data_IF_007932237044
#
_entry.id   IF_007932237044
#
_cell.length_a   1.000
_cell.length_b   1.000
_cell.length_c   1.000
_cell.angle_alpha   90.00
_cell.angle_beta   90.00
_cell.angle_gamma   90.00
#
_symmetry.space_group_name_H-M   'P 1'
#
loop_
_entity.id
_entity.type
_entity.pdbx_description
1 polymer ?
#
# COMPACT_ATOMS: atom_id res chain seq x y z
N UNK A 1 59.69 25.97 24.58
CA UNK A 1 58.35 26.18 24.59
C UNK A 1 57.86 24.94 23.68
N UNK A 2 58.41 25.34 22.70
CA UNK A 2 57.89 24.08 20.97
C UNK A 2 57.99 22.63 21.64
N UNK A 3 58.98 22.03 22.30
CA UNK A 3 58.84 20.88 23.33
C UNK A 3 58.01 20.60 24.23
N UNK A 4 57.21 21.64 24.71
CA UNK A 4 55.98 21.04 25.65
C UNK A 4 55.01 20.91 25.09
N UNK A 5 54.32 21.38 23.75
CA UNK A 5 53.40 21.17 23.12
C UNK A 5 53.40 19.67 21.98
N UNK A 6 55.04 19.21 22.05
CA UNK A 6 55.51 18.03 21.23
C UNK A 6 55.09 17.11 22.84
N UNK A 7 55.33 17.10 23.89
CA UNK A 7 54.77 16.09 25.31
C UNK A 7 53.38 15.57 25.29
N UNK A 8 52.23 16.59 24.55
CA UNK A 8 50.70 16.48 23.92
C UNK A 8 50.78 15.39 22.94
N UNK A 9 51.43 16.14 21.83
CA UNK A 9 51.48 15.24 20.73
C UNK A 9 51.93 13.79 20.43
N UNK A 10 53.06 13.05 21.56
CA UNK A 10 53.80 12.33 21.80
C UNK A 10 53.63 11.56 22.65
N UNK A 11 52.11 12.09 23.24
CA UNK A 11 51.42 11.41 24.32
C UNK A 11 50.22 10.21 24.18
N UNK A 12 50.70 8.74 24.62
CA UNK A 12 49.70 7.65 24.62
C UNK A 12 48.32 7.60 23.95
N UNK A 13 47.98 7.30 23.16
CA UNK A 13 46.87 7.65 22.95
C UNK A 13 45.73 6.30 23.65
N UNK A 14 44.59 6.40 23.92
CA UNK A 14 43.74 5.04 23.89
C UNK A 14 42.53 5.16 23.05
N UNK A 15 42.42 3.54 22.87
CA UNK A 15 41.33 3.42 21.96
C UNK A 15 39.91 4.23 21.65
N UNK A 16 39.58 4.62 23.16
CA UNK A 16 38.15 5.21 23.49
C UNK A 16 38.17 7.05 23.74
N UNK A 17 39.73 7.58 23.76
CA UNK A 17 39.46 9.07 24.28
C UNK A 17 40.72 8.93 23.62
N UNK A 18 40.96 10.35 23.25
CA UNK A 18 42.19 11.23 22.75
C UNK A 18 43.50 10.96 23.10
N UNK A 19 43.59 11.30 24.54
CA UNK A 19 44.98 10.68 25.24
C UNK A 19 44.45 9.73 26.83
N UNK A 20 45.78 9.02 27.03
CA UNK A 20 44.86 7.71 27.42
C UNK A 20 45.65 8.50 28.95
N UNK A 21 44.51 7.74 30.35
CA UNK A 21 44.89 8.06 31.54
C UNK A 21 45.78 8.16 32.29
N UNK A 22 46.74 6.94 31.39
CA UNK A 22 48.31 6.93 31.51
C UNK A 22 48.97 8.45 31.49
N UNK A 23 48.98 8.52 30.42
CA UNK A 23 49.17 9.61 29.20
C UNK A 23 49.33 11.41 30.43
N UNK A 24 47.93 11.20 30.54
CA UNK A 24 47.59 12.72 31.09
C UNK A 24 48.02 12.84 32.71
N UNK A 25 48.31 11.42 33.22
CA UNK A 25 49.61 11.73 34.72
C UNK A 25 50.90 12.07 34.09
N UNK A 26 51.22 11.61 32.81
CA UNK A 26 52.62 11.57 32.69
C UNK A 26 52.89 13.30 31.92
N UNK A 27 51.60 13.57 31.00
CA UNK A 27 51.97 14.89 30.54
C UNK A 27 52.12 15.90 31.37
N UNK A 28 51.08 15.74 32.86
CA UNK A 28 51.29 16.68 34.02
C UNK A 28 52.97 16.53 34.74
N UNK A 29 53.66 15.57 35.04
CA UNK A 29 54.02 15.22 35.35
C UNK A 29 55.63 15.92 34.64
N UNK A 30 56.00 15.58 33.50
CA UNK A 30 56.57 16.39 32.13
C UNK A 30 56.74 17.99 32.37
N UNK A 31 55.32 18.55 32.55
CA UNK A 31 55.29 19.58 32.27
C UNK A 31 55.95 20.33 33.58
N UNK A 32 55.85 19.56 34.74
CA UNK A 32 55.81 20.28 36.05
C UNK A 32 57.75 20.30 36.16
N UNK A 33 58.06 18.94 35.24
CA UNK A 33 59.81 18.87 35.34
C UNK A 33 60.15 19.69 34.82
N UNK A 34 59.89 20.07 33.05
CA UNK A 34 60.20 20.79 32.17
C UNK A 34 60.30 22.41 32.90
N UNK A 35 59.49 22.87 33.41
CA UNK A 35 58.91 24.02 34.23
C UNK A 35 60.19 24.71 35.40
N UNK A 36 60.14 23.51 35.98
CA UNK A 36 61.37 23.50 36.68
C UNK A 36 63.01 23.45 36.50
N UNK A 37 63.40 22.68 35.03
CA UNK A 37 63.98 22.82 34.48
C UNK A 37 64.59 24.51 33.68
N UNK A 38 63.45 24.56 33.14
CA UNK A 38 63.44 26.34 32.75
C UNK A 38 63.99 27.40 33.96
N UNK A 39 63.13 27.04 35.09
CA UNK A 39 63.59 27.84 36.37
C UNK A 39 65.23 27.74 36.60
N UNK A 40 65.45 26.53 36.81
CA UNK A 40 67.05 26.63 36.88
C UNK A 40 68.11 27.27 36.07
N UNK A 41 67.74 27.81 34.91
CA UNK A 41 68.36 28.17 33.99
C UNK A 41 68.51 29.35 33.58
N UNK A 42 67.03 30.06 34.32
CA UNK A 42 67.03 31.66 33.53
C UNK A 42 66.89 32.36 35.09
N UNK A 43 67.25 31.97 36.02
CA UNK A 43 67.21 32.19 37.95
C UNK A 43 66.09 32.40 38.62
N UNK A 44 66.05 33.21 39.28
CA UNK A 44 64.46 32.29 40.52
C UNK A 44 63.95 33.21 40.19
N UNK A 45 64.14 34.43 40.12
CA UNK A 45 62.83 35.47 39.31
C UNK A 45 61.94 35.50 38.36
N UNK A 46 62.70 35.18 36.86
CA UNK A 46 62.38 34.83 35.43
C UNK A 46 61.70 33.43 35.42
N UNK A 47 62.25 32.22 36.68
CA UNK A 47 62.44 31.14 37.00
C UNK A 47 60.92 31.33 37.57
N UNK A 48 60.51 31.76 38.35
CA UNK A 48 58.92 31.92 39.11
C UNK A 48 58.04 32.31 38.07
N UNK A 49 58.03 33.32 37.44
CA UNK A 49 57.31 34.44 36.66
C UNK A 49 57.22 32.81 35.28
N UNK A 50 58.28 32.64 34.59
CA UNK A 50 57.71 31.52 33.79
C UNK A 50 57.26 29.97 34.32
N UNK A 51 57.37 29.61 35.66
CA UNK A 51 56.84 28.31 36.07
C UNK A 51 54.97 28.87 36.19
N UNK A 52 54.84 30.87 36.47
CA UNK A 52 53.35 31.12 36.89
C UNK A 52 52.94 30.76 35.20
N UNK A 53 53.44 31.36 34.43
CA UNK A 53 52.67 31.52 33.16
C UNK A 53 52.67 30.49 31.92
N UNK A 54 53.73 29.57 32.14
CA UNK A 54 53.73 28.11 31.88
C UNK A 54 52.76 27.28 32.21
N UNK A 55 52.33 26.87 33.72
CA UNK A 55 50.85 26.36 34.32
C UNK A 55 49.63 27.05 33.82
N UNK A 56 50.05 28.27 34.12
CA UNK A 56 48.54 28.90 34.29
C UNK A 56 48.38 29.31 32.44
N UNK A 57 48.77 29.54 31.52
CA UNK A 57 49.01 29.79 30.10
C UNK A 57 48.91 28.21 29.17
N UNK A 58 49.74 27.99 29.62
CA UNK A 58 50.07 26.35 28.82
C UNK A 58 49.47 25.46 28.78
N UNK A 59 49.43 25.43 30.50
CA UNK A 59 48.78 23.67 30.93
C UNK A 59 46.89 24.50 30.56
N UNK A 60 46.53 25.51 30.42
CA UNK A 60 45.20 26.04 30.38
C UNK A 60 44.91 25.75 29.05
N UNK A 61 45.82 26.37 27.91
CA UNK A 61 45.46 26.23 26.55
C UNK A 61 45.51 24.72 26.02
N UNK A 62 46.44 24.13 26.26
CA UNK A 62 46.64 22.37 26.76
C UNK A 62 45.44 21.38 27.07
N UNK A 63 44.77 22.21 28.36
CA UNK A 63 43.89 21.55 28.54
C UNK A 63 42.96 21.93 27.99
N UNK A 64 42.31 23.01 27.28
CA UNK A 64 41.38 23.31 26.43
C UNK A 64 40.94 22.30 24.71
N UNK A 65 42.16 22.10 24.48
CA UNK A 65 42.25 21.25 22.99
C UNK A 65 41.96 20.20 22.80
N UNK A 66 42.44 19.23 23.62
CA UNK A 66 42.10 17.77 23.97
C UNK A 66 41.98 17.10 25.06
N UNK A 67 42.90 17.38 26.15
CA UNK A 67 42.96 17.14 27.44
C UNK A 67 41.77 17.00 28.67
N UNK A 68 41.44 18.03 28.41
CA UNK A 68 39.46 18.10 29.13
C UNK A 68 38.66 17.20 28.33
N UNK A 69 38.41 17.14 27.53
CA UNK A 69 37.70 16.35 26.80
C UNK A 69 37.79 14.78 26.81
N UNK A 70 39.10 14.52 27.08
CA UNK A 70 39.16 13.21 27.38
C UNK A 70 39.28 12.97 28.75
N UNK A 71 39.77 13.94 29.44
CA UNK A 71 39.26 13.48 31.30
C UNK A 71 37.72 13.44 31.46
N UNK A 72 36.83 14.38 30.76
CA UNK A 72 36.05 14.18 31.29
C UNK A 72 34.90 13.33 30.93
N UNK A 73 35.00 12.59 29.74
CA UNK A 73 35.09 11.40 29.06
C UNK A 73 34.99 10.21 29.88
N UNK A 74 36.13 10.06 30.29
CA UNK A 74 36.96 9.00 31.17
C UNK A 74 36.56 9.67 32.20
N UNK A 75 36.11 10.26 33.47
CA UNK A 75 35.16 10.33 34.67
C UNK A 75 33.91 10.34 34.09
N UNK A 76 32.86 10.57 33.28
CA UNK A 76 31.90 10.38 32.70
C UNK A 76 31.62 8.60 32.35
N UNK A 77 32.71 8.16 31.79
CA UNK A 77 32.70 6.52 31.77
C UNK A 77 32.60 5.51 33.36
N UNK A 78 33.26 6.17 34.33
CA UNK A 78 33.53 6.05 35.50
C UNK A 78 32.60 6.13 36.34
N UNK A 79 32.30 7.37 36.80
CA UNK A 79 31.55 7.82 37.80
C UNK A 79 30.42 8.90 37.44
N UNK A 80 30.19 9.19 36.09
CA UNK A 80 29.25 9.94 35.27
C UNK A 80 29.11 11.37 35.74
N UNK A 81 30.64 11.92 35.61
CA UNK A 81 30.12 13.25 36.41
C UNK A 81 29.50 14.53 35.97
N UNK A 82 29.35 14.25 34.14
CA UNK A 82 28.52 15.53 34.15
C UNK A 82 26.77 15.44 34.55
N UNK A 83 25.79 16.53 34.03
CA UNK A 83 24.50 16.23 34.05
C UNK A 83 24.09 15.52 32.37
N UNK A 84 23.20 14.60 32.04
CA UNK A 84 23.27 13.79 31.30
C UNK A 84 22.98 14.66 29.94
N UNK A 85 23.38 14.30 28.52
CA UNK A 85 22.90 15.01 27.78
C UNK A 85 22.18 13.66 27.22
N UNK A 86 20.85 13.60 27.36
CA UNK A 86 20.50 12.42 27.38
C UNK A 86 19.77 12.64 25.85
N UNK A 87 20.16 13.75 25.52
CA UNK A 87 19.29 13.83 23.49
C UNK A 87 20.07 12.78 22.45
N UNK A 88 21.41 12.46 22.94
CA UNK A 88 22.03 11.33 22.27
C UNK A 88 21.70 9.84 22.42
N UNK A 89 21.31 9.48 23.80
CA UNK A 89 20.72 8.76 24.41
C UNK A 89 19.08 8.32 23.24
N UNK A 90 18.43 9.44 23.37
CA UNK A 90 17.08 9.39 22.33
C UNK A 90 17.41 9.14 21.36
N UNK A 91 18.09 10.26 20.35
CA UNK A 91 19.03 10.03 18.96
C UNK A 91 19.08 8.31 18.85
N UNK A 92 20.04 7.90 19.96
CA UNK A 92 20.14 6.29 19.88
C UNK A 92 19.00 5.16 19.38
N UNK A 93 18.31 5.42 20.66
CA UNK A 93 17.04 5.13 20.90
C UNK A 93 16.32 4.83 19.56
N UNK A 94 15.90 5.89 18.60
CA UNK A 94 15.48 5.88 17.63
C UNK A 94 16.13 4.99 16.42
N UNK A 95 17.38 4.43 16.61
CA UNK A 95 17.95 3.72 15.28
C UNK A 95 18.05 2.74 16.10
N UNK A 96 17.59 2.06 17.33
CA UNK A 96 18.21 0.98 17.92
C UNK A 96 18.45 -0.53 16.99
N UNK A 97 17.63 -0.54 16.50
CA UNK A 97 17.15 -1.08 15.63
C UNK A 97 18.18 -1.77 14.39
N UNK A 98 19.01 -0.68 13.98
CA UNK A 98 19.96 -0.43 13.10
C UNK A 98 21.35 0.07 13.40
N UNK A 99 21.68 0.38 14.65
CA UNK A 99 22.86 0.59 15.34
C UNK A 99 23.29 -0.76 15.55
N UNK A 100 25.00 -0.39 15.83
CA UNK A 100 26.00 -1.57 16.47
C UNK A 100 26.26 -1.90 17.87
N UNK A 101 25.49 -2.23 18.75
CA UNK A 101 25.98 -2.68 19.85
C UNK A 101 27.37 -1.54 20.34
N UNK A 102 28.21 -2.25 20.18
CA UNK A 102 29.25 -1.15 20.53
C UNK A 102 29.64 0.44 20.02
N UNK A 103 29.15 0.56 19.09
CA UNK A 103 29.17 2.00 18.35
C UNK A 103 27.87 2.67 19.48
N UNK A 104 26.73 2.57 19.80
CA UNK A 104 26.06 2.41 20.39
C UNK A 104 26.46 2.93 22.00
N UNK A 105 26.81 1.97 22.32
CA UNK A 105 27.66 2.14 23.52
C UNK A 105 28.47 3.31 23.79
N UNK A 106 29.74 2.97 22.60
CA UNK A 106 30.67 4.02 23.16
C UNK A 106 30.39 5.85 22.73
N UNK A 107 28.86 5.81 22.49
CA UNK A 107 28.14 6.96 22.16
C UNK A 107 27.63 7.55 23.92
N UNK A 108 27.01 5.95 24.54
CA UNK A 108 25.92 6.66 25.86
C UNK A 108 27.09 6.48 26.56
N UNK A 109 27.95 6.02 26.73
CA UNK A 109 29.36 6.12 27.56
C UNK A 109 29.73 7.11 27.82
N UNK A 110 29.93 8.25 27.12
CA UNK A 110 29.97 9.27 27.67
C UNK A 110 28.87 10.21 28.28
N UNK A 111 27.71 9.91 28.31
CA UNK A 111 26.56 10.46 28.66
C UNK A 111 26.53 10.22 30.56
N UNK A 112 26.32 11.58 31.12
CA UNK A 112 26.32 11.42 32.47
C UNK A 112 26.22 10.37 33.76
N UNK A 113 26.00 10.20 34.82
CA UNK A 113 25.79 9.63 36.24
C UNK A 113 25.05 8.62 36.04
N UNK A 114 23.72 9.28 35.72
CA UNK A 114 22.40 8.23 36.08
C UNK A 114 21.71 7.33 34.81
N UNK A 115 22.16 5.89 35.07
CA UNK A 115 21.93 5.06 34.49
C UNK A 115 20.14 4.89 33.95
N UNK A 116 19.72 5.00 34.81
CA UNK A 116 18.11 5.22 34.45
C UNK A 116 18.06 5.57 33.71
N UNK A 117 18.18 7.29 33.81
CA UNK A 117 18.13 8.44 32.91
C UNK A 117 18.04 8.18 31.70
N UNK A 118 19.37 7.41 31.50
CA UNK A 118 19.44 7.16 29.90
C UNK A 118 18.84 5.86 29.58
N UNK A 119 18.41 5.07 30.73
CA UNK A 119 17.80 3.64 29.95
C UNK A 119 16.17 4.26 29.42
N UNK A 120 15.72 5.77 30.56
CA UNK A 120 14.43 6.20 30.39
C UNK A 120 14.55 6.84 28.60
N UNK A 121 15.38 7.58 28.05
CA UNK A 121 15.45 7.73 27.02
C UNK A 121 15.86 6.91 25.86
N UNK A 122 16.67 6.64 26.04
CA UNK A 122 16.59 5.03 25.26
C UNK A 122 15.05 4.83 24.75
N UNK A 123 14.64 4.01 25.91
CA UNK A 123 13.28 3.29 25.44
C UNK A 123 12.21 3.92 25.34
N UNK A 124 12.19 5.92 25.52
CA UNK A 124 11.23 6.60 24.64
C UNK A 124 11.69 7.13 23.25
N UNK A 125 12.85 6.87 23.40
CA UNK A 125 13.64 6.94 21.14
C UNK A 125 12.95 5.49 20.75
N UNK A 126 13.36 4.36 21.15
CA UNK A 126 12.63 3.08 20.99
C UNK A 126 11.38 3.13 20.79
N UNK A 127 10.42 3.39 21.96
CA UNK A 127 8.98 4.04 21.50
C UNK A 127 8.53 4.79 20.42
N UNK A 128 9.13 5.91 20.04
CA UNK A 128 9.17 6.98 19.07
C UNK A 128 9.51 6.11 17.43
N UNK A 129 10.66 5.03 17.62
CA UNK A 129 10.74 4.77 16.29
C UNK A 129 9.63 3.58 16.39
N UNK A 130 9.44 2.58 17.59
CA UNK A 130 8.39 1.98 17.05
C UNK A 130 6.95 2.38 16.59
N UNK A 131 6.52 3.66 16.98
CA UNK A 131 5.37 4.49 16.97
C UNK A 131 4.86 5.06 15.39
N UNK A 132 6.55 5.41 14.60
CA UNK A 132 6.78 5.96 13.42
C UNK A 132 6.44 4.51 12.86
N UNK A 133 6.80 3.60 12.93
CA UNK A 133 6.82 2.51 12.11
C UNK A 133 5.83 2.13 11.93
N UNK A 134 4.61 1.90 12.62
CA UNK A 134 3.09 1.18 13.12
C UNK A 134 2.44 2.24 12.45
N UNK A 135 2.70 4.02 12.45
CA UNK A 135 2.02 5.01 12.19
C UNK A 135 2.07 5.15 10.44
N UNK A 136 3.73 4.63 9.90
CA UNK A 136 3.62 4.43 8.50
C UNK A 136 2.67 3.78 7.99
N UNK A 137 3.03 2.30 8.68
CA UNK A 137 2.58 1.50 8.14
C UNK A 137 0.63 1.23 8.38
N UNK A 138 -0.05 1.49 9.18
CA UNK A 138 -1.50 2.24 9.02
C UNK A 138 -2.11 3.23 7.63
N UNK A 139 -1.05 4.52 7.55
CA UNK A 139 -1.12 5.53 6.99
C UNK A 139 -1.24 4.33 5.53
N UNK A 140 -0.60 3.30 5.07
CA UNK A 140 -0.63 2.96 3.56
C UNK A 140 -1.87 1.88 3.38
N UNK A 141 -2.35 1.38 4.87
CA UNK A 141 -3.41 0.63 4.86
C UNK A 141 -4.84 1.36 4.50
N UNK A 142 -4.60 2.77 5.43
CA UNK A 142 -5.71 3.78 4.80
C UNK A 142 -6.25 3.88 3.42
N UNK A 143 -4.79 4.44 2.68
CA UNK A 143 -4.39 4.95 1.68
C UNK A 143 -4.85 3.23 0.42
N UNK A 144 -5.28 1.99 0.51
CA UNK A 144 -5.21 0.96 -0.02
C UNK A 144 -6.85 0.38 0.43
N UNK A 145 -7.36 0.88 1.43
CA UNK A 145 -8.71 1.16 1.70
C UNK A 145 -9.30 2.43 0.73
N UNK A 146 -9.28 2.97 0.85
CA UNK A 146 -9.44 4.63 -0.27
C UNK A 146 -9.28 3.90 -1.68
N UNK A 147 -7.95 3.27 -2.55
CA UNK A 147 -7.86 3.25 -3.20
C UNK A 147 -9.12 1.96 -3.83
N UNK A 148 -9.38 1.01 -2.92
CA UNK A 148 -10.30 -0.07 -3.01
C UNK A 148 -11.59 0.92 -3.15
N UNK A 149 -11.73 1.39 -2.80
CA UNK A 149 -13.20 2.24 -2.85
C UNK A 149 -13.52 2.90 -3.72
N UNK A 150 -12.39 4.19 -4.34
CA UNK A 150 -12.36 4.87 -5.54
C UNK A 150 -12.27 3.23 -6.56
N UNK A 151 -11.65 2.27 -6.65
CA UNK A 151 -11.64 1.68 -8.13
C UNK A 151 -13.30 0.82 -8.01
N UNK A 152 -13.46 0.56 -7.28
CA UNK A 152 -15.05 -0.11 -7.03
C UNK A 152 -16.20 0.96 -7.55
N UNK A 153 -15.87 2.70 -6.86
CA UNK A 153 -16.53 3.24 -7.53
C UNK A 153 -17.03 3.32 -9.06
N UNK A 154 -15.52 3.29 -9.39
CA UNK A 154 -14.75 3.79 -10.84
C UNK A 154 -16.12 2.28 -11.37
N UNK A 155 -15.76 1.38 -11.47
CA UNK A 155 -15.75 0.23 -12.26
C UNK A 155 -17.77 0.08 -12.06
N UNK A 156 -18.10 0.43 -11.10
CA UNK A 156 -19.78 0.97 -11.29
C UNK A 156 -20.13 1.39 -11.96
N UNK A 157 -19.41 3.04 -12.30
CA UNK A 157 -19.97 4.04 -12.93
C UNK A 157 -19.79 3.25 -14.45
N UNK A 158 -18.72 2.74 -14.74
CA UNK A 158 -18.64 1.84 -16.09
C UNK A 158 -19.81 1.03 -16.17
N UNK A 159 -19.69 0.16 -15.53
CA UNK A 159 -20.66 -1.13 -15.65
C UNK A 159 -22.53 -0.10 -15.53
N UNK A 160 -22.73 1.21 -15.22
CA UNK A 160 -23.97 1.32 -15.08
C UNK A 160 -24.03 2.17 -16.74
N UNK A 161 -23.11 2.62 -16.96
CA UNK A 161 -23.08 3.39 -18.64
C UNK A 161 -22.96 1.96 -19.48
N UNK A 162 -22.12 0.94 -19.44
CA UNK A 162 -22.54 -0.39 -20.16
C UNK A 162 -23.87 -1.03 -20.46
N UNK A 163 -24.31 -0.79 -19.04
CA UNK A 163 -25.95 -1.29 -18.87
C UNK A 163 -27.11 -0.53 -19.49
N UNK A 164 -26.40 1.27 -19.18
CA UNK A 164 -26.97 2.15 -20.44
C UNK A 164 -27.33 1.75 -21.95
N UNK A 165 -25.98 1.40 -22.61
CA UNK A 165 -25.95 0.99 -23.59
C UNK A 165 -26.98 -0.01 -24.30
N UNK A 166 -26.38 -0.96 -23.40
CA UNK A 166 -27.43 -2.67 -23.43
C UNK A 166 -28.80 -1.98 -23.51
N UNK A 167 -29.41 -1.62 -22.56
CA UNK A 167 -30.50 -1.37 -23.00
C UNK A 167 -31.01 -0.38 -23.81
N UNK A 168 -30.33 0.21 -24.41
CA UNK A 168 -30.49 1.12 -25.71
C UNK A 168 -30.70 0.55 -26.70
N UNK A 169 -29.27 -0.83 -27.12
CA UNK A 169 -29.57 -1.15 -27.89
C UNK A 169 -30.59 -2.74 -28.33
N UNK A 170 -31.19 -2.80 -26.89
CA UNK A 170 -31.95 -3.68 -27.01
C UNK A 170 -33.58 -3.52 -27.35
N UNK A 171 -33.89 -2.22 -26.53
CA UNK A 171 -34.50 -1.44 -27.29
C UNK A 171 -34.80 -1.07 -28.88
N UNK A 172 -33.85 -0.94 -29.51
CA UNK A 172 -33.73 -0.74 -31.07
C UNK A 172 -34.07 -2.31 -31.55
N UNK A 173 -33.59 -3.12 -31.30
CA UNK A 173 -33.24 -4.26 -31.38
C UNK A 173 -35.10 -5.12 -31.61
N UNK A 174 -35.79 -4.62 -29.94
CA UNK A 174 -36.94 -4.78 -30.14
C UNK A 174 -38.00 -4.31 -31.49
N UNK A 175 -37.58 -3.35 -31.55
CA UNK A 175 -38.31 -2.21 -32.61
C UNK A 175 -38.13 -2.96 -33.99
N UNK A 176 -36.93 -3.02 -33.85
CA UNK A 176 -36.62 -3.64 -35.55
C UNK A 176 -36.83 -5.40 -35.55
N UNK A 177 -37.22 -5.81 -34.65
CA UNK A 177 -38.05 -7.17 -34.86
C UNK A 177 -38.93 -7.21 -34.95
N UNK A 178 -40.22 -6.18 -34.16
CA UNK A 178 -41.05 -5.59 -34.72
C UNK A 178 -41.32 -5.31 -35.86
N UNK A 179 -40.67 -4.37 -36.86
CA UNK A 179 -41.15 -3.65 -38.02
C UNK A 179 -40.84 -5.22 -38.94
N UNK A 180 -40.18 -6.00 -38.78
CA UNK A 180 -39.55 -7.27 -39.67
C UNK A 180 -41.07 -8.16 -39.49
N UNK A 181 -41.29 -8.27 -38.66
CA UNK A 181 -42.60 -9.10 -38.24
C UNK A 181 -43.78 -8.53 -38.43
N UNK A 182 -44.39 -6.98 -38.67
CA UNK A 182 -45.32 -6.52 -39.17
C UNK A 182 -45.50 -6.35 -40.58
N UNK A 183 -43.70 -6.73 -41.16
CA UNK A 183 -43.72 -6.34 -42.99
C UNK A 183 -44.04 -8.23 -43.22
N UNK A 184 -43.76 -9.46 -42.30
CA UNK A 184 -44.11 -10.76 -42.70
C UNK A 184 -45.45 -10.53 -42.91
N UNK A 185 -46.02 -10.06 -41.98
CA UNK A 185 -48.05 -10.44 -41.86
C UNK A 185 -48.43 -9.89 -42.74
N UNK A 186 -47.95 -8.80 -42.76
CA UNK A 186 -49.03 -7.49 -44.29
C UNK A 186 -48.27 -8.40 -45.12
N UNK A 187 -47.67 -8.95 -46.06
CA UNK A 187 -47.19 -9.37 -46.90
C UNK A 187 -47.58 -10.99 -47.12
N UNK A 188 -47.96 -11.59 -46.12
CA UNK A 188 -49.23 -13.02 -45.91
C UNK A 188 -50.69 -12.59 -46.03
N UNK A 189 -50.91 -11.92 -45.07
CA UNK A 189 -52.14 -11.23 -45.30
C UNK A 189 -52.62 -10.56 -46.64
N UNK A 190 -51.68 -10.26 -47.01
CA UNK A 190 -52.08 -9.36 -48.42
C UNK A 190 -51.45 -10.83 -49.79
N UNK A 191 -51.26 -11.78 -49.58
CA UNK A 191 -51.39 -12.82 -50.51
C UNK A 191 -52.31 -13.34 -50.37
N UNK A 192 -52.65 -14.00 -48.85
CA UNK A 192 -53.82 -15.25 -48.86
C UNK A 192 -55.29 -14.20 -48.77
N UNK A 193 -55.60 -12.74 -48.56
CA UNK A 193 -56.57 -12.02 -49.23
C UNK A 193 -56.61 -12.01 -50.14
N UNK A 194 -55.76 -11.95 -51.48
CA UNK A 194 -55.57 -11.78 -52.98
C UNK A 194 -56.18 -12.96 -53.25
N UNK A 195 -55.48 -14.22 -52.51
CA UNK A 195 -56.23 -15.61 -52.82
C UNK A 195 -57.50 -15.68 -52.50
N UNK A 196 -58.23 -14.98 -51.56
CA UNK A 196 -59.84 -15.79 -51.47
C UNK A 196 -60.36 -14.63 -52.16
N UNK A 197 -60.07 -13.68 -52.53
CA UNK A 197 -61.05 -12.73 -53.19
C UNK A 197 -60.83 -13.58 -54.81
N UNK A 198 -59.83 -14.00 -55.35
CA UNK A 198 -59.76 -14.54 -56.29
C UNK A 198 -61.05 -16.30 -56.20
N UNK A 199 -61.30 -16.87 -55.59
CA UNK A 199 -62.03 -18.09 -54.82
C UNK A 199 -63.54 -17.48 -54.48
N UNK A 200 -63.73 -15.78 -53.99
CA UNK A 200 -65.08 -15.45 -54.34
C UNK A 200 -65.19 -15.25 -56.04
N UNK A 201 -64.30 -14.67 -56.86
CA UNK A 201 -64.50 -14.15 -58.23
C UNK A 201 -64.90 -16.06 -59.03
N UNK A 202 -64.43 -16.59 -58.67
CA UNK A 202 -64.08 -18.07 -58.88
C UNK A 202 -65.66 -18.53 -58.51
N UNK A 203 -66.46 -18.12 -57.54
CA UNK A 203 -67.24 -18.99 -56.66
C UNK A 203 -68.52 -17.90 -57.68
N UNK A 204 -68.64 -16.94 -57.84
CA UNK A 204 -69.42 -15.63 -58.46
C UNK A 204 -69.71 -16.52 -60.11
N UNK A 205 -68.35 -16.43 -60.59
CA UNK A 205 -68.44 -16.93 -61.98
C UNK A 205 -69.29 -18.10 -62.21
N UNK A 206 -68.83 -19.33 -61.54
CA UNK A 206 -69.37 -21.07 -61.30
C UNK A 206 -71.11 -20.83 -61.09
N UNK A 207 -71.46 -20.04 -60.23
CA UNK A 207 -72.94 -19.54 -60.14
C UNK A 207 -73.48 -18.94 -60.91
N UNK A 208 -72.93 -17.91 -62.22
CA UNK A 208 -73.64 -16.95 -63.10
C UNK A 208 -73.56 -18.29 -64.13
N UNK A 209 -72.66 -18.78 -64.30
CA UNK A 209 -72.65 -20.05 -65.54
C UNK A 209 -73.79 -21.10 -65.03
N UNK A 210 -74.42 -21.56 -64.22
CA UNK A 210 -75.16 -22.39 -63.72
C UNK A 210 -76.74 -21.61 -63.73
N UNK A 211 -76.60 -20.36 -62.98
CA UNK A 211 -77.79 -19.72 -63.47
C UNK A 211 -78.35 -19.68 -65.09
N UNK A 212 -77.57 -19.45 -65.90
CA UNK A 212 -77.57 -19.81 -67.40
C UNK A 212 -77.95 -21.33 -68.04
N UNK A 213 -77.58 -21.45 -67.41
CA UNK A 213 -77.88 -22.95 -67.70
C UNK A 213 -76.85 -23.51 -68.75
N UNK A 214 -75.81 -23.27 -68.35
CA UNK A 214 -74.48 -23.40 -69.23
C UNK A 214 -73.74 -24.89 -68.67
N UNK A 215 -74.23 -24.76 -67.05
CA UNK A 215 -73.43 -26.51 -66.12
C UNK A 215 -74.94 -27.39 -65.68
N UNK A 216 -74.49 -28.39 -65.76
CA UNK A 216 -75.01 -29.30 -65.22
C UNK A 216 -75.41 -29.42 -63.79
N UNK A 217 -76.51 -29.89 -62.72
CA UNK A 217 -76.42 -29.99 -61.36
C UNK A 217 -75.20 -30.33 -61.04
N UNK A 218 -74.80 -32.04 -61.68
CA UNK A 218 -73.90 -32.73 -61.69
C UNK A 218 -72.17 -32.07 -61.33
N UNK A 219 -71.92 -31.22 -62.45
CA UNK A 219 -70.69 -30.36 -62.36
C UNK A 219 -70.91 -29.07 -61.74
N UNK A 220 -71.85 -28.02 -61.19
CA UNK A 220 -71.87 -27.34 -60.29
C UNK A 220 -71.82 -27.94 -59.15
N UNK A 221 -72.05 -28.62 -58.67
CA UNK A 221 -71.98 -29.47 -57.06
C UNK A 221 -70.45 -29.88 -57.10
N UNK A 222 -69.45 -30.32 -58.15
CA UNK A 222 -68.43 -30.82 -58.62
C UNK A 222 -66.93 -29.01 -57.83
N UNK A 223 -67.20 -28.54 -59.19
CA UNK A 223 -67.07 -26.88 -58.87
C UNK A 223 -66.86 -26.31 -57.62
N UNK A 224 -68.21 -26.64 -56.91
CA UNK A 224 -68.55 -25.92 -55.01
C UNK A 224 -67.42 -26.85 -53.96
N UNK A 225 -67.24 -27.92 -54.94
CA UNK A 225 -66.56 -28.91 -53.86
C UNK A 225 -65.04 -28.61 -53.90
N UNK A 226 -64.49 -28.46 -55.68
CA UNK A 226 -62.99 -27.54 -55.77
C UNK A 226 -62.63 -26.45 -55.08
N UNK A 227 -63.43 -25.70 -55.44
CA UNK A 227 -63.35 -24.20 -54.35
C UNK A 227 -63.28 -24.26 -53.04
N UNK A 228 -64.36 -25.18 -52.12
CA UNK A 228 -64.13 -25.50 -51.08
C UNK A 228 -62.93 -26.28 -50.72
N UNK A 229 -62.58 -26.81 -50.87
CA UNK A 229 -61.05 -27.67 -51.18
C UNK A 229 -59.95 -26.47 -51.25
N UNK A 230 -60.19 -26.28 -52.17
CA UNK A 230 -58.82 -25.04 -52.13
C UNK A 230 -58.85 -23.86 -51.27
N UNK A 231 -60.30 -23.30 -50.54
CA UNK A 231 -60.28 -22.45 -49.97
C UNK A 231 -59.67 -23.09 -48.53
N UNK A 232 -59.82 -24.36 -48.14
CA UNK A 232 -59.37 -25.02 -46.88
C UNK A 232 -57.94 -25.17 -46.81
N UNK A 233 -57.59 -25.41 -48.35
CA UNK A 233 -56.22 -25.50 -47.89
C UNK A 233 -55.52 -24.09 -48.00
N UNK A 234 -55.76 -22.82 -48.55
CA UNK A 234 -55.44 -21.71 -47.92
C UNK A 234 -55.34 -21.70 -46.69
N UNK A 235 -56.42 -21.65 -45.87
CA UNK A 235 -56.63 -21.54 -44.30
C UNK A 235 -55.76 -22.00 -43.70
N UNK A 236 -55.86 -23.37 -43.92
CA UNK A 236 -54.11 -24.58 -43.18
C UNK A 236 -52.77 -23.85 -43.79
N UNK A 237 -52.60 -23.54 -45.00
CA UNK A 237 -51.61 -22.50 -45.18
C UNK A 237 -51.29 -21.58 -44.01
N UNK A 238 -52.60 -20.66 -44.29
CA UNK A 238 -52.32 -19.46 -43.51
C UNK A 238 -52.45 -19.45 -42.22
N UNK A 239 -52.89 -20.71 -41.27
CA UNK A 239 -52.65 -21.16 -39.81
C UNK A 239 -51.28 -21.57 -39.76
N UNK A 240 -50.36 -22.08 -40.54
CA UNK A 240 -49.23 -22.60 -40.36
C UNK A 240 -48.07 -21.49 -40.44
N UNK A 241 -48.53 -20.50 -41.14
CA UNK A 241 -47.72 -19.10 -41.08
C UNK A 241 -47.83 -18.39 -39.83
N UNK A 242 -49.11 -18.45 -39.63
CA UNK A 242 -49.62 -17.50 -38.17
C UNK A 242 -48.82 -18.49 -36.93
N UNK A 243 -48.43 -19.67 -36.83
CA UNK A 243 -48.62 -20.41 -36.06
C UNK A 243 -46.62 -20.34 -35.96
N UNK A 244 -45.95 -20.28 -37.50
CA UNK A 244 -44.61 -20.10 -37.58
C UNK A 244 -44.22 -18.42 -36.86
N UNK A 245 -45.48 -17.69 -37.18
CA UNK A 245 -45.13 -15.98 -36.25
C UNK A 245 -45.13 -16.08 -35.24
N UNK A 246 -46.04 -16.78 -34.54
CA UNK A 246 -45.66 -17.20 -33.12
C UNK A 246 -44.97 -17.56 -32.52
N UNK A 247 -44.71 -18.92 -33.12
CA UNK A 247 -42.87 -19.43 -32.80
C UNK A 247 -41.77 -18.45 -32.87
N UNK A 248 -41.61 -17.59 -33.60
CA UNK A 248 -40.41 -16.59 -34.22
C UNK A 248 -40.58 -15.24 -32.63
N UNK A 249 -41.76 -15.37 -32.46
CA UNK A 249 -41.90 -14.33 -30.88
C UNK A 249 -41.72 -15.43 -29.67
N UNK A 250 -41.89 -16.25 -29.59
CA UNK A 250 -41.34 -16.77 -28.55
C UNK A 250 -39.93 -17.10 -28.24
N UNK A 251 -39.54 -17.41 -29.53
CA UNK A 251 -38.26 -18.05 -29.60
C UNK A 251 -37.08 -16.49 -29.49
N UNK A 252 -37.86 -15.46 -30.09
CA UNK A 252 -36.76 -13.91 -29.31
C UNK A 252 -37.31 -13.99 -28.10
N UNK A 253 -38.37 -13.68 -27.08
CA UNK A 253 -38.71 -13.71 -26.10
C UNK A 253 -38.13 -14.63 -24.86
N UNK A 254 -37.63 -15.59 -25.46
CA UNK A 254 -36.76 -16.24 -24.29
C UNK A 254 -35.57 -16.40 -24.82
N UNK A 255 -34.85 -16.19 -25.88
CA UNK A 255 -33.57 -15.51 -26.05
C UNK A 255 -33.07 -14.58 -25.65
N UNK A 256 -33.83 -13.53 -25.38
CA UNK A 256 -33.93 -12.02 -23.99
C UNK A 256 -33.88 -12.58 -22.88
N UNK A 257 -34.28 -13.57 -22.74
CA UNK A 257 -34.91 -13.96 -20.71
C UNK A 257 -33.42 -14.44 -20.17
N UNK A 258 -32.68 -16.09 -21.77
CA UNK A 258 -32.01 -16.44 -20.82
C UNK A 258 -30.48 -15.43 -21.01
N UNK A 259 -30.10 -14.31 -21.98
CA UNK A 259 -29.51 -14.05 -22.11
C UNK A 259 -28.93 -12.68 -20.75
N UNK A 260 -30.21 -12.17 -20.41
CA UNK A 260 -30.10 -11.42 -19.02
C UNK A 260 -29.72 -12.03 -17.58
N UNK A 261 -29.86 -13.42 -17.57
CA UNK A 261 -29.19 -13.98 -16.73
C UNK A 261 -27.91 -14.13 -16.52
N UNK A 262 -27.35 -14.79 -17.87
CA UNK A 262 -25.70 -14.52 -18.18
C UNK A 262 -24.98 -13.41 -18.14
N UNK A 263 -25.75 -12.22 -18.67
CA UNK A 263 -25.00 -10.68 -18.22
C UNK A 263 -25.27 -10.46 -16.72
N UNK A 264 -26.35 -10.44 -15.92
CA UNK A 264 -25.70 -10.52 -14.78
C UNK A 264 -24.74 -11.26 -13.75
N UNK A 265 -24.54 -12.26 -14.25
CA UNK A 265 -24.00 -13.36 -13.72
C UNK A 265 -22.50 -12.55 -14.06
N UNK A 266 -21.97 -12.61 -15.09
CA UNK A 266 -20.83 -12.13 -16.15
C UNK A 266 -20.43 -10.80 -14.62
N UNK A 267 -21.56 -9.73 -14.92
CA UNK A 267 -21.05 -8.80 -13.92
C UNK A 267 -20.86 -8.60 -12.17
N UNK A 268 -21.48 -9.65 -11.98
CA UNK A 268 -21.27 -10.14 -10.70
C UNK A 268 -20.32 -10.57 -10.58
N UNK A 269 -19.71 -11.55 -11.23
CA UNK A 269 -18.59 -12.52 -11.31
C UNK A 269 -17.26 -11.31 -11.44
N UNK A 270 -17.39 -10.66 -12.40
CA UNK A 270 -16.28 -9.22 -12.86
C UNK A 270 -16.38 -8.36 -11.60
N UNK A 271 -17.02 -7.86 -10.64
CA UNK A 271 -17.24 -7.19 -9.19
C UNK A 271 -16.31 -7.94 -8.31
N UNK A 272 -17.13 -9.16 -8.20
CA UNK A 272 -16.40 -10.04 -7.14
C UNK A 272 -14.62 -10.39 -6.84
N UNK A 273 -14.49 -10.31 -8.51
CA UNK A 273 -12.96 -10.65 -8.88
C UNK A 273 -12.26 -9.35 -8.18
N UNK A 274 -12.60 -8.27 -8.75
CA UNK A 274 -12.24 -6.85 -8.72
C UNK A 274 -11.53 -6.40 -7.24
N UNK A 275 -12.69 -7.16 -6.02
CA UNK A 275 -13.11 -6.86 -4.69
C UNK A 275 -11.81 -7.57 -4.06
N UNK A 276 -11.90 -9.13 -4.59
CA UNK A 276 -10.82 -10.34 -4.30
C UNK A 276 -9.66 -9.79 -4.41
N UNK A 277 -9.08 -9.33 -5.58
CA UNK A 277 -7.62 -8.67 -5.83
C UNK A 277 -7.29 -7.37 -4.26
N UNK A 278 -8.56 -6.65 -4.31
CA UNK A 278 -7.72 -5.79 -3.37
C UNK A 278 -7.89 -6.14 -2.01
N UNK A 279 -9.23 -7.17 -2.06
CA UNK A 279 -8.96 -7.43 -0.47
C UNK A 279 -7.36 -8.50 0.11
N UNK A 280 -6.87 -8.93 -1.14
CA UNK A 280 -5.95 -9.37 -1.47
C UNK A 280 -4.71 -8.91 -0.44
N UNK A 281 -4.77 -7.73 -1.76
CA UNK A 281 -3.36 -6.67 -1.13
C UNK A 281 -3.54 -6.13 0.12
N UNK A 282 -5.08 -5.75 0.65
CA UNK A 282 -4.71 -5.31 2.05
C UNK A 282 -4.77 -6.30 3.04
N UNK A 283 -4.89 -7.39 2.81
CA UNK A 283 -4.75 -8.74 3.45
C UNK A 283 -3.02 -8.75 3.42
N UNK A 284 -2.42 -8.10 2.46
CA UNK A 284 -0.98 -8.57 2.66
C UNK A 284 -0.51 -7.78 2.96
N UNK A 285 -1.30 -5.83 3.08
CA UNK A 285 -0.63 -4.79 4.09
C UNK A 285 -0.72 -5.64 5.39
N UNK A 286 -1.82 -5.89 6.11
CA UNK A 286 -2.46 -6.27 7.33
C UNK A 286 -1.23 -7.35 8.01
N UNK A 287 -0.82 -8.19 7.25
CA UNK A 287 0.20 -9.63 7.68
C UNK A 287 0.97 -8.41 7.81
N UNK A 288 1.89 -7.79 7.21
CA UNK A 288 3.43 -7.15 6.92
C UNK A 288 2.62 -6.22 8.37
N UNK A 289 2.03 -5.30 8.69
CA UNK A 289 1.41 -4.93 10.01
C UNK A 289 1.69 -5.87 11.37
N UNK A 290 0.99 -7.10 10.99
CA UNK A 290 1.41 -7.96 12.48
C UNK A 290 2.48 -8.77 12.32
N UNK A 291 3.96 -8.49 11.22
CA UNK A 291 4.64 -9.04 11.64
C UNK A 291 5.79 -7.79 12.20
N UNK A 292 5.15 -7.19 12.47
CA UNK A 292 5.63 -5.81 12.83
C UNK A 292 6.93 -6.12 14.87
N UNK A 293 7.21 -7.15 14.89
CA UNK A 293 7.84 -7.55 16.29
C UNK A 293 8.86 -6.83 16.78
N UNK A 294 9.10 -5.52 16.39
CA UNK A 294 10.02 -4.33 16.93
C UNK A 294 9.99 -3.95 18.19
N UNK A 295 9.03 -3.51 18.60
CA UNK A 295 8.54 -3.78 20.35
C UNK A 295 9.80 -4.59 21.08
N UNK A 296 9.44 -5.93 21.07
CA UNK A 296 10.29 -6.38 21.88
C UNK A 296 11.82 -6.66 21.43
N UNK A 297 12.19 -6.80 20.48
CA UNK A 297 13.74 -5.93 19.64
C UNK A 297 14.12 -5.06 20.44
N UNK A 298 13.58 -4.11 20.22
CA UNK A 298 14.57 -2.69 20.65
C UNK A 298 14.50 -2.87 22.12
N UNK A 299 13.03 -3.15 22.75
CA UNK A 299 13.52 -3.46 24.23
C UNK A 299 14.27 -4.52 24.90
N UNK A 300 14.69 -5.67 24.18
CA UNK A 300 15.99 -6.40 24.36
C UNK A 300 16.77 -5.07 24.18
N UNK A 301 17.30 -4.99 22.88
CA UNK A 301 18.45 -4.34 22.84
C UNK A 301 19.17 -3.05 23.97
N UNK A 302 17.65 -2.23 24.26
CA UNK A 302 17.88 -1.76 24.92
C UNK A 302 18.27 -1.88 26.71
N UNK A 303 17.89 -2.70 26.81
CA UNK A 303 18.19 -4.01 27.97
C UNK A 303 19.94 -4.42 28.09
N UNK A 304 19.99 -4.85 27.00
CA UNK A 304 21.73 -5.24 26.64
C UNK A 304 22.30 -4.02 27.12
N UNK A 305 22.48 -2.99 26.17
CA UNK A 305 22.94 -2.22 26.34
C UNK A 305 23.42 -0.97 27.78
N UNK A 306 21.75 -1.26 28.62
CA UNK A 306 21.93 -0.50 30.06
C UNK A 306 22.90 -1.52 30.99
N UNK A 307 22.32 -2.54 30.60
CA UNK A 307 23.29 -4.23 31.44
C UNK A 307 24.84 -3.64 31.00
N UNK A 308 25.03 -3.52 29.81
CA UNK A 308 26.59 -3.47 29.35
C UNK A 308 27.01 -2.21 30.34
N UNK A 309 25.93 -0.87 29.95
CA UNK A 309 26.53 0.12 30.51
C UNK A 309 26.92 0.07 32.31
N UNK A 310 25.78 -0.56 32.75
CA UNK A 310 26.30 -0.68 33.92
C UNK A 310 27.50 -1.82 34.70
N UNK A 311 27.64 -2.83 33.93
CA UNK A 311 29.42 -3.41 34.18
C UNK A 311 29.78 -2.65 33.78
N UNK A 312 29.77 -1.72 32.84
CA UNK A 312 31.28 -0.67 32.79
C UNK A 312 32.01 -0.13 34.04
N UNK A 313 30.64 0.78 34.06
CA UNK A 313 31.19 1.35 35.48
C UNK A 313 31.03 0.63 36.26
N UNK A 314 30.51 -0.51 36.65
CA UNK A 314 30.82 -1.75 37.85
C UNK A 314 32.47 -1.94 38.11
N UNK A 315 33.26 -2.19 37.26
CA UNK A 315 34.48 -3.19 36.57
C UNK A 315 35.38 -1.81 37.03
N UNK A 316 35.31 -1.25 37.31
CA UNK A 316 36.16 0.07 37.86
C UNK A 316 36.85 0.32 39.11
N UNK A 317 36.30 -0.71 39.80
CA UNK A 317 37.46 -1.35 41.07
C UNK A 317 36.87 -2.72 41.93
N UNK A 318 38.50 -3.29 41.86
CA UNK A 318 38.58 -4.25 43.03
C UNK A 318 39.61 -3.35 43.95
N UNK A 319 40.21 -2.87 44.80
CA UNK A 319 40.90 -2.09 45.18
C UNK A 319 41.83 -3.33 45.85
N UNK A 320 42.37 -3.92 45.48
CA UNK A 320 44.44 -4.01 46.30
C UNK A 320 44.63 -3.00 46.90
#
# INVERSE_FOLDING_TARGET
WTELFDIIEDSDTAKTVGVSPSAIVNVIARYLEKTCEVSMAVGEEIGSESIMEMLSEGLSSAMETNFNASIQTILNIKRGSLPPDLSVALQIGQRLDRVDTMYALSQIMAIGNLNYTILEALLAGADQRFINAVETALALYDQALTEKNQAIHTHIIAISQLLTNIYNDLILDCVSFIERLNSLITNVANEHLARVNQLEDNLDSVKALYDNGLLSDEEYDTKLIEIDAQLTATESVYNDYVNTIMGLINDYVNKIDSVKDDVINLILGYLNTVESVYNAYINGILNAINAITLNDTLKDKALELYNRLKAIRQYGYTYA
#
